data_IF_340240600693
#
_entry.id   IF_340240600693
#
_cell.length_a   1.000
_cell.length_b   1.000
_cell.length_c   1.000
_cell.angle_alpha   90.00
_cell.angle_beta   90.00
_cell.angle_gamma   90.00
#
_symmetry.space_group_name_H-M   'P 1'
#
loop_
_entity.id
_entity.type
_entity.pdbx_description
1 polymer ?
#
# COMPACT_ATOMS: atom_id res chain seq x y z
N UNK A 1 17.65 -7.01 -9.06
CA UNK A 1 16.75 -5.79 -8.12
C UNK A 1 15.13 -6.22 -7.98
N UNK A 2 14.40 -6.02 -7.04
CA UNK A 2 13.45 -6.46 -7.21
C UNK A 2 12.24 -4.89 -6.80
N UNK A 3 11.22 -4.93 -7.20
CA UNK A 3 10.35 -4.09 -7.73
C UNK A 3 9.44 -4.11 -7.16
N UNK A 4 9.45 -2.41 -6.18
CA UNK A 4 9.08 -1.88 -4.87
C UNK A 4 8.03 -1.25 -5.30
N UNK A 5 6.55 -1.20 -4.66
CA UNK A 5 5.30 -0.28 -4.84
C UNK A 5 4.95 0.31 -3.71
N UNK A 6 4.16 1.47 -3.51
CA UNK A 6 3.72 1.93 -2.30
C UNK A 6 1.68 2.01 -2.86
N UNK A 7 1.29 1.77 -1.30
CA UNK A 7 -0.21 1.43 -1.76
C UNK A 7 -0.84 1.35 -0.09
N UNK A 8 -2.31 1.52 -0.58
CA UNK A 8 -2.89 1.33 0.58
C UNK A 8 -3.93 -0.05 0.55
N UNK A 9 -3.86 -0.29 1.96
CA UNK A 9 -4.69 -1.96 1.96
C UNK A 9 -6.08 -1.27 2.28
N UNK A 10 -6.83 -2.33 1.14
CA UNK A 10 -8.23 -1.85 1.26
C UNK A 10 -8.85 -3.12 1.56
N UNK A 11 -8.57 -4.33 1.32
CA UNK A 11 -9.56 -5.28 2.27
C UNK A 11 -8.33 -6.39 2.52
N UNK A 12 -8.44 -6.96 4.05
CA UNK A 12 -7.79 -8.21 4.18
C UNK A 12 -9.11 -9.05 3.99
N UNK A 13 -8.26 -10.30 3.28
CA UNK A 13 -8.93 -11.22 2.90
C UNK A 13 -8.75 -12.45 3.95
N UNK A 14 -7.64 -13.00 4.36
CA UNK A 14 -7.07 -13.89 4.87
C UNK A 14 -6.30 -13.76 5.88
N UNK A 15 -5.92 -14.12 6.96
CA UNK A 15 -4.52 -13.47 7.89
C UNK A 15 -3.41 -13.70 7.42
N UNK A 16 -3.00 -14.46 6.22
CA UNK A 16 -1.85 -14.68 5.36
C UNK A 16 -1.94 -13.38 3.97
N UNK A 17 -3.51 -12.69 3.85
CA UNK A 17 -3.33 -11.94 3.04
C UNK A 17 -4.35 -11.28 2.63
N UNK A 18 -3.52 -9.77 2.19
CA UNK A 18 -4.09 -8.38 2.11
C UNK A 18 -4.34 -8.50 0.19
N UNK A 19 -5.01 -7.43 0.18
CA UNK A 19 -5.65 -6.57 -1.07
C UNK A 19 -5.36 -5.33 -1.15
N UNK A 20 -3.84 -4.96 -1.81
CA UNK A 20 -3.58 -3.61 -1.50
C UNK A 20 -3.63 -2.87 -3.04
N UNK A 21 -4.15 -1.61 -3.01
CA UNK A 21 -4.18 -0.88 -4.21
C UNK A 21 -3.11 -0.17 -4.62
N UNK A 22 -3.00 0.18 -5.38
CA UNK A 22 -1.54 1.02 -5.76
C UNK A 22 -1.98 1.72 -6.61
N UNK A 23 -1.88 3.15 -6.76
CA UNK A 23 -2.14 4.17 -7.75
C UNK A 23 -0.40 4.39 -8.37
N UNK A 24 -1.19 4.97 -9.56
CA UNK A 24 -0.78 5.16 -10.88
C UNK A 24 -0.84 6.24 -11.69
N UNK A 25 -0.13 7.46 -11.96
CA UNK A 25 -0.81 8.38 -12.95
C UNK A 25 -0.35 8.26 -14.29
N UNK A 26 -1.34 7.93 -15.23
CA UNK A 26 -1.52 7.60 -16.62
C UNK A 26 -1.99 8.93 -17.27
N UNK A 27 -0.71 9.14 -18.56
CA UNK A 27 -1.46 10.23 -19.40
C UNK A 27 -2.58 9.65 -20.50
N UNK A 28 -3.26 10.50 -20.53
CA UNK A 28 -4.46 10.09 -21.89
C UNK A 28 -3.71 10.07 -23.31
N UNK A 29 -3.68 9.45 -23.91
CA UNK A 29 -2.28 9.30 -25.23
C UNK A 29 -3.24 10.66 -25.87
N UNK A 30 -5.02 11.15 -26.52
CA UNK A 30 -4.94 12.18 -26.90
C UNK A 30 -4.94 13.30 -27.06
N UNK A 31 -5.57 13.39 -25.33
CA UNK A 31 -5.77 14.93 -25.29
C UNK A 31 -4.61 15.20 -23.84
N UNK A 32 -3.44 14.47 -23.62
CA UNK A 32 -2.72 14.37 -22.55
C UNK A 32 -3.05 14.51 -21.17
N UNK A 33 -4.19 14.89 -20.72
CA UNK A 33 -4.79 14.80 -19.30
C UNK A 33 -4.47 13.53 -18.45
N UNK A 34 -3.57 14.43 -17.31
CA UNK A 34 -2.96 13.09 -16.00
C UNK A 34 -4.04 12.65 -15.73
N UNK A 35 -4.52 11.35 -15.09
CA UNK A 35 -5.61 10.66 -14.86
C UNK A 35 -5.03 9.51 -13.73
N UNK A 36 -5.80 9.19 -12.46
CA UNK A 36 -5.07 8.19 -11.19
C UNK A 36 -5.67 7.32 -12.46
N UNK A 37 -4.78 6.11 -11.92
CA UNK A 37 -5.28 4.61 -12.84
C UNK A 37 -5.29 3.61 -11.28
N UNK A 38 -5.38 2.76 -10.68
CA UNK A 38 -5.03 1.77 -9.45
C UNK A 38 -5.48 0.58 -10.09
N UNK A 39 -4.35 -0.40 -9.16
CA UNK A 39 -4.52 -1.66 -9.65
C UNK A 39 -4.44 -2.18 -8.46
N UNK A 40 -4.99 -3.19 -8.28
CA UNK A 40 -5.09 -4.21 -6.99
C UNK A 40 -4.23 -5.22 -7.02
N UNK A 41 -3.35 -5.34 -5.72
CA UNK A 41 -2.69 -6.82 -6.10
C UNK A 41 -2.83 -7.44 -4.02
N UNK A 42 -2.71 -9.06 -4.65
CA UNK A 42 -2.76 -9.60 -3.67
C UNK A 42 -1.33 -10.27 -3.12
N UNK A 43 -1.56 -9.83 -1.61
CA UNK A 43 -0.21 -9.40 -0.83
C UNK A 43 0.07 -10.26 0.21
N UNK A 44 1.07 -10.87 0.49
CA UNK A 44 1.67 -11.46 1.70
C UNK A 44 1.77 -10.73 2.70
N UNK A 45 1.20 -10.77 3.86
CA UNK A 45 1.42 -10.43 5.40
C UNK A 45 2.96 -10.49 5.87
N UNK A 46 3.24 -11.46 5.64
CA UNK A 46 4.88 -12.06 6.06
C UNK A 46 4.70 -12.21 7.59
N UNK A 47 3.99 -12.57 8.05
CA UNK A 47 3.47 -12.62 9.54
C UNK A 47 2.95 -11.31 10.36
N UNK A 48 3.09 -10.09 9.59
CA UNK A 48 2.92 -9.05 10.14
C UNK A 48 1.35 -8.52 10.59
N UNK A 49 1.35 -8.19 11.58
CA UNK A 49 -0.13 -7.19 11.81
C UNK A 49 -0.58 -6.06 10.85
N UNK A 50 -1.20 -6.07 10.01
CA UNK A 50 -1.75 -5.17 9.61
C UNK A 50 -3.26 -4.50 9.49
N UNK A 51 -3.64 -3.45 8.67
CA UNK A 51 -4.71 -2.40 9.47
C UNK A 51 -5.33 -2.25 8.24
N UNK A 52 -6.46 -1.81 7.98
CA UNK A 52 -7.10 -1.50 6.79
C UNK A 52 -7.15 0.04 6.93
N UNK A 53 -6.90 0.12 5.35
CA UNK A 53 -6.10 1.61 5.11
C UNK A 53 -5.25 2.23 5.82
N UNK A 54 -3.80 1.59 6.20
CA UNK A 54 -2.87 1.84 5.90
C UNK A 54 -2.02 1.63 4.88
N UNK A 55 -1.15 2.39 4.66
CA UNK A 55 0.08 2.23 4.10
C UNK A 55 0.83 1.60 3.95
N UNK A 56 1.52 0.79 3.07
CA UNK A 56 2.75 -0.18 3.01
C UNK A 56 3.29 0.12 1.48
N UNK A 57 4.59 -0.64 1.78
CA UNK A 57 5.59 -1.12 1.05
C UNK A 57 5.40 -2.46 0.51
N UNK A 58 5.45 -2.61 -0.76
CA UNK A 58 5.20 -4.06 -1.04
C UNK A 58 6.42 -4.40 -2.09
N UNK A 59 6.69 -5.77 -1.89
CA UNK A 59 7.96 -5.59 -3.16
C UNK A 59 7.79 -7.28 -3.65
N UNK A 60 8.07 -7.20 -5.04
CA UNK A 60 7.87 -8.51 -5.89
C UNK A 60 8.82 -9.85 -5.40
N UNK A 61 8.17 -10.92 -5.28
CA UNK A 61 8.37 -11.95 -5.13
C UNK A 61 8.31 -13.63 -6.14
N UNK A 62 9.10 -14.33 -5.79
CA UNK A 62 8.64 -15.49 -6.20
C UNK A 62 7.21 -15.59 -6.18
N UNK A 63 6.47 -16.35 -7.27
CA UNK A 63 4.67 -16.72 -7.11
C UNK A 63 4.88 -17.62 -5.98
N UNK A 64 4.09 -17.16 -4.73
CA UNK A 64 3.52 -17.92 -4.08
C UNK A 64 1.99 -18.87 -4.49
N UNK A 65 0.81 -17.83 -5.10
CA UNK A 65 -0.01 -18.66 -5.74
C UNK A 65 0.04 -17.86 -7.15
N UNK A 66 -0.70 -18.86 -7.68
CA UNK A 66 -1.14 -17.81 -9.36
C UNK A 66 -1.65 -16.42 -9.29
N UNK A 67 -1.54 -15.77 -8.00
CA UNK A 67 -2.21 -14.10 -8.41
C UNK A 67 -0.96 -13.29 -7.10
N UNK A 68 -0.35 -14.08 -6.18
CA UNK A 68 0.00 -13.73 -5.04
C UNK A 68 1.58 -13.64 -5.21
N UNK A 69 2.18 -12.64 -5.92
CA UNK A 69 3.56 -12.47 -6.18
C UNK A 69 4.12 -11.45 -5.69
N UNK A 70 3.63 -10.69 -4.39
CA UNK A 70 3.68 -9.67 -4.11
C UNK A 70 3.82 -9.84 -2.21
N UNK A 71 5.07 -9.22 -1.56
CA UNK A 71 4.96 -9.27 -0.37
C UNK A 71 5.27 -7.74 0.51
N UNK A 72 4.82 -7.34 2.25
CA UNK A 72 4.97 -5.85 2.87
C UNK A 72 6.12 -6.19 3.49
N UNK A 73 6.94 -5.34 2.50
CA UNK A 73 8.39 -5.06 3.81
C UNK A 73 8.06 -3.96 5.02
N UNK A 74 7.20 -2.82 4.74
CA UNK A 74 7.64 -1.83 5.80
C UNK A 74 6.17 -1.04 5.12
N UNK A 75 5.65 -0.79 6.87
CA UNK A 75 4.53 -0.11 7.14
C UNK A 75 4.96 1.71 6.81
N UNK A 76 4.24 2.41 5.86
CA UNK A 76 5.26 3.71 5.92
C UNK A 76 4.20 4.56 6.58
N UNK A 77 4.50 4.84 7.79
CA UNK A 77 4.08 6.18 8.55
C UNK A 77 4.72 7.37 8.46
N UNK A 78 4.04 7.89 8.06
CA UNK A 78 3.70 9.59 8.12
C UNK A 78 2.13 9.93 8.19
N UNK A 79 1.67 10.62 9.36
CA UNK A 79 2.72 11.73 9.77
C UNK A 79 2.64 11.60 10.96
N UNK A 80 3.49 12.45 11.82
CA UNK A 80 3.47 12.79 13.30
C UNK A 80 2.73 14.12 13.42
N UNK A 81 1.40 13.91 13.92
CA UNK A 81 0.63 15.02 14.45
C UNK A 81 1.27 16.15 14.85
N UNK A 82 1.49 17.71 14.01
CA UNK A 82 1.68 18.36 14.61
C UNK A 82 1.03 19.34 15.92
N UNK A 83 0.02 18.87 16.06
CA UNK A 83 -0.63 19.40 17.05
C UNK A 83 -0.76 19.28 18.64
N UNK A 84 -0.06 18.39 19.01
CA UNK A 84 -0.01 18.30 20.47
C UNK A 84 0.79 18.72 21.57
N UNK A 85 0.75 20.56 20.80
CA UNK A 85 1.44 21.43 21.84
C UNK A 85 0.85 22.57 22.63
N UNK A 86 -0.62 22.26 22.33
CA UNK A 86 -1.37 23.50 22.99
C UNK A 86 -2.62 22.59 23.89
N UNK A 87 -1.74 22.21 25.06
CA UNK A 87 -3.11 21.67 26.48
C UNK A 87 -2.39 21.23 27.20
N UNK A 88 -1.35 21.62 27.99
CA UNK A 88 -0.90 22.09 29.37
C UNK A 88 -0.29 23.67 29.59
N UNK A 89 -1.80 23.92 29.79
CA UNK A 89 -1.88 25.86 30.33
C UNK A 89 -3.41 25.68 31.11
N UNK A 90 -2.81 24.74 33.03
CA UNK A 90 -3.02 25.38 33.71
C UNK A 90 -2.31 25.15 34.84
#
# INVERSE_FOLDING_TARGET
MKQKLIGEITTIIDVQTVKVKVETIKIHPLYKKRYKSHKNYLVDTNGKNVEKHAMVEIESTRPISKNKKWKIISKNKSISNPNLKIQISK
#
